data_IF_114160279881
#
_entry.id   IF_114160279881
#
_cell.length_a   1.000
_cell.length_b   1.000
_cell.length_c   1.000
_cell.angle_alpha   90.00
_cell.angle_beta   90.00
_cell.angle_gamma   90.00
#
_symmetry.space_group_name_H-M   'P 1'
#
loop_
_entity.id
_entity.type
_entity.pdbx_description
1 polymer ?
#
# COMPACT_ATOMS: atom_id res chain seq x y z
N UNK A 1 17.92 -3.80 12.18
CA UNK A 1 16.77 -3.79 11.88
C UNK A 1 16.68 -5.21 10.84
N UNK A 2 15.68 -5.78 11.17
CA UNK A 2 14.98 -6.96 10.52
C UNK A 2 13.88 -7.34 9.69
N UNK A 3 13.49 -7.94 8.74
CA UNK A 3 12.22 -8.08 8.09
C UNK A 3 11.02 -8.76 9.21
N UNK A 4 11.58 -9.47 10.58
CA UNK A 4 10.72 -9.93 11.63
C UNK A 4 10.39 -9.04 12.18
N UNK A 5 11.06 -7.81 12.67
CA UNK A 5 10.72 -6.86 13.50
C UNK A 5 9.37 -5.90 13.50
N UNK A 6 9.05 -5.04 14.30
CA UNK A 6 8.03 -4.65 14.56
C UNK A 6 7.36 -3.55 13.08
N UNK A 7 6.47 -3.34 12.75
CA UNK A 7 5.99 -2.07 11.83
C UNK A 7 6.73 -1.96 11.15
N UNK A 8 7.31 -0.71 11.89
CA UNK A 8 8.37 0.00 11.68
C UNK A 8 9.76 -0.65 10.60
N UNK A 9 9.85 -1.49 11.38
CA UNK A 9 11.43 -2.16 10.88
C UNK A 9 10.72 -2.82 9.26
N UNK A 10 9.34 -3.30 9.67
CA UNK A 10 9.15 -4.29 8.05
C UNK A 10 8.08 -3.13 7.08
N UNK A 11 7.82 -1.64 7.37
CA UNK A 11 7.62 -0.74 6.77
C UNK A 11 8.96 0.05 6.02
N UNK A 12 10.13 0.07 6.68
CA UNK A 12 11.62 0.75 6.22
C UNK A 12 11.89 -0.10 4.78
N UNK A 13 11.64 -1.74 4.44
CA UNK A 13 12.24 -2.70 3.99
C UNK A 13 11.58 -2.87 2.96
N UNK A 14 12.61 -2.76 1.63
CA UNK A 14 11.66 -2.99 0.46
C UNK A 14 12.26 -4.11 -0.52
N UNK A 15 12.30 -5.05 -1.92
CA UNK A 15 13.27 -5.87 -2.17
C UNK A 15 14.15 -4.92 -3.12
N UNK A 16 15.40 -5.08 -3.20
CA UNK A 16 16.38 -4.39 -4.03
C UNK A 16 15.82 -4.25 -6.00
N UNK A 17 15.54 -5.55 -6.40
CA UNK A 17 14.75 -5.82 -7.59
C UNK A 17 13.64 -5.26 -7.86
N UNK A 18 13.31 -3.99 -8.80
CA UNK A 18 12.54 -3.94 -9.12
C UNK A 18 11.00 -4.96 -10.11
N UNK A 19 9.84 -5.51 -9.57
CA UNK A 19 9.15 -6.11 -10.72
C UNK A 19 8.20 -5.28 -10.85
N UNK A 20 7.86 -5.02 -12.44
CA UNK A 20 6.60 -4.53 -13.05
C UNK A 20 5.41 -5.09 -12.75
N UNK A 21 4.40 -4.16 -11.98
CA UNK A 21 2.70 -4.31 -11.51
C UNK A 21 2.08 -5.69 -12.75
N UNK A 22 2.35 -5.36 -14.12
CA UNK A 22 1.28 -6.55 -15.15
C UNK A 22 0.12 -5.58 -14.90
N UNK A 23 -0.55 -7.02 -15.51
CA UNK A 23 -2.08 -6.37 -15.34
C UNK A 23 -3.09 -6.58 -14.45
N UNK A 24 -2.02 -7.32 -13.28
CA UNK A 24 -3.20 -7.98 -12.28
C UNK A 24 -2.79 -7.14 -10.42
N UNK A 25 -1.31 -6.54 -10.80
CA UNK A 25 -0.43 -6.15 -9.65
C UNK A 25 -1.07 -5.16 -8.93
N UNK A 26 -1.38 -4.33 -9.52
CA UNK A 26 -2.09 -2.95 -9.39
C UNK A 26 -3.65 -3.66 -8.44
N UNK A 27 -4.14 -4.43 -8.93
CA UNK A 27 -5.31 -5.00 -8.16
C UNK A 27 -4.50 -5.85 -6.60
N UNK A 28 -3.69 -6.03 -6.87
CA UNK A 28 -3.03 -6.81 -5.27
C UNK A 28 -2.93 -5.72 -4.55
N UNK A 29 -2.28 -4.50 -5.00
CA UNK A 29 -1.42 -3.72 -4.14
C UNK A 29 -2.89 -2.86 -3.39
N UNK A 30 -3.51 -2.77 -4.26
CA UNK A 30 -5.15 -2.16 -3.50
C UNK A 30 -5.61 -3.10 -2.39
N UNK A 31 -5.38 -4.14 -2.63
CA UNK A 31 -5.66 -5.82 -1.75
C UNK A 31 -4.50 -5.41 -0.69
N UNK A 32 -3.56 -5.20 -0.53
CA UNK A 32 -2.65 -5.32 -0.10
C UNK A 32 -2.40 -4.17 0.98
N UNK A 33 -3.31 -2.77 0.69
CA UNK A 33 -3.44 -1.36 1.22
C UNK A 33 -4.86 -2.35 2.36
N UNK A 34 -5.85 -2.77 1.96
CA UNK A 34 -7.09 -3.22 2.85
C UNK A 34 -6.45 -4.14 3.91
N UNK A 35 -5.38 -5.43 3.63
CA UNK A 35 -4.75 -5.91 4.42
C UNK A 35 -4.23 -5.44 5.63
N UNK A 36 -3.35 -3.95 4.92
CA UNK A 36 -2.20 -3.39 6.14
C UNK A 36 -3.12 -2.25 6.85
N UNK A 37 -4.16 -1.97 6.02
CA UNK A 37 -5.36 -0.83 6.96
C UNK A 37 -5.88 -1.85 8.30
N UNK A 38 -5.86 -3.35 8.16
CA UNK A 38 -7.17 -3.97 9.03
C UNK A 38 -8.20 -3.74 9.54
N UNK A 39 -8.31 -3.38 10.88
CA UNK A 39 -9.58 -2.94 11.52
C UNK A 39 -10.71 -4.06 11.38
N UNK A 40 -10.69 -5.15 11.14
CA UNK A 40 -11.46 -5.94 10.36
C UNK A 40 -11.71 -5.55 8.75
N UNK A 41 -11.19 -4.85 7.73
CA UNK A 41 -10.92 -4.60 6.31
C UNK A 41 -10.32 -6.20 6.35
N UNK A 42 -9.46 -6.82 6.67
CA UNK A 42 -8.63 -7.95 6.93
C UNK A 42 -9.26 -9.27 6.49
N UNK A 43 -10.46 -9.41 6.96
CA UNK A 43 -11.87 -10.04 7.14
C UNK A 43 -12.38 -10.33 6.21
N UNK A 44 -12.72 -9.19 5.37
CA UNK A 44 -13.28 -9.43 3.75
C UNK A 44 -12.49 -10.30 2.80
N UNK A 45 -13.67 -10.33 2.17
CA UNK A 45 -13.10 -11.11 0.86
C UNK A 45 -12.35 -10.30 -0.12
N UNK A 46 -10.99 -10.93 -1.00
CA UNK A 46 -10.20 -10.23 -1.81
C UNK A 46 -11.00 -9.12 -2.26
N UNK A 47 -12.31 -9.02 -2.79
CA UNK A 47 -13.00 -7.97 -3.81
C UNK A 47 -13.09 -6.99 -2.58
N UNK A 48 -13.57 -7.18 -1.34
CA UNK A 48 -13.95 -6.27 -0.49
C UNK A 48 -12.89 -5.36 0.23
N UNK A 49 -11.86 -5.93 -0.11
CA UNK A 49 -10.69 -5.24 0.43
C UNK A 49 -10.12 -4.12 -0.63
N UNK A 50 -10.09 -4.93 -1.74
CA UNK A 50 -9.77 -3.76 -2.92
C UNK A 50 -11.08 -2.62 -3.15
N UNK A 51 -11.86 -3.32 -2.63
CA UNK A 51 -13.45 -1.88 -3.18
C UNK A 51 -12.85 -0.87 -1.89
N UNK A 52 -12.86 -1.73 -0.78
CA UNK A 52 -12.45 -0.60 0.67
C UNK A 52 -11.23 0.34 -0.25
N UNK A 53 -9.75 -0.26 -0.51
CA UNK A 53 -8.88 0.50 -0.92
C UNK A 53 -9.32 1.60 -1.97
N UNK A 54 -10.41 1.13 -3.27
CA UNK A 54 -10.63 2.14 -3.87
C UNK A 54 -11.24 3.36 -3.38
N UNK A 55 -12.60 2.92 -2.73
CA UNK A 55 -13.15 3.83 -1.76
C UNK A 55 -12.49 4.87 -1.01
N UNK A 56 -11.54 4.69 -0.37
CA UNK A 56 -10.42 5.39 0.25
C UNK A 56 -9.26 6.01 -0.59
N UNK A 57 -9.56 5.74 -2.18
CA UNK A 57 -7.94 6.21 -2.62
C UNK A 57 -7.40 7.57 -2.21
N UNK A 58 -8.34 8.44 -2.21
CA UNK A 58 -8.27 10.07 -2.31
C UNK A 58 -7.47 9.82 -0.83
N UNK A 59 -7.83 9.77 0.58
CA UNK A 59 -6.89 9.17 1.72
C UNK A 59 -5.90 8.67 2.04
N UNK A 60 -5.52 7.61 0.86
CA UNK A 60 -4.36 6.66 0.75
C UNK A 60 -3.49 7.92 -0.04
N UNK A 61 -3.60 8.24 -1.10
CA UNK A 61 -3.03 9.27 -2.13
C UNK A 61 -2.60 10.67 -0.75
N UNK A 62 -3.35 11.11 -0.26
CA UNK A 62 -2.98 12.02 0.95
C UNK A 62 -2.44 11.62 1.58
N UNK A 63 -2.43 10.52 2.52
CA UNK A 63 -1.09 9.79 3.70
C UNK A 63 0.14 9.64 2.15
N UNK A 64 0.16 9.38 1.39
CA UNK A 64 1.30 8.92 0.55
C UNK A 64 1.77 10.93 0.35
N UNK A 65 1.09 11.60 -0.24
CA UNK A 65 1.57 12.71 -0.47
C UNK A 65 2.00 13.99 0.73
N UNK A 66 1.03 14.03 2.03
CA UNK A 66 1.27 14.93 2.59
C UNK A 66 1.21 13.83 4.56
N UNK A 67 2.20 13.16 4.39
CA UNK A 67 2.11 12.44 6.01
C UNK A 67 1.94 12.71 7.46
N UNK A 68 2.18 14.20 7.37
CA UNK A 68 2.51 14.90 8.70
C UNK A 68 1.55 15.25 8.67
N UNK A 69 1.18 16.09 7.59
CA UNK A 69 0.46 17.74 7.74
C UNK A 69 -1.24 17.45 7.05
N UNK A 70 -1.91 16.22 6.32
CA UNK A 70 -3.02 15.87 5.98
C UNK A 70 -3.59 15.03 6.51
N UNK A 71 -4.56 14.16 6.48
CA UNK A 71 -5.48 14.19 7.01
C UNK A 71 -5.11 12.43 7.86
N UNK A 72 -4.03 11.87 7.57
CA UNK A 72 -3.19 11.38 8.06
C UNK A 72 -4.03 9.94 8.65
N UNK A 73 -4.44 9.73 7.44
CA UNK A 73 -5.63 8.15 7.54
C UNK A 73 -4.56 7.14 7.79
N UNK A 74 -3.57 7.10 7.31
CA UNK A 74 -2.73 5.89 7.49
C UNK A 74 -2.00 5.85 9.01
N UNK A 75 -2.56 6.82 9.85
CA UNK A 75 -2.41 6.26 11.45
C UNK A 75 -3.54 5.61 12.33
N UNK A 76 -4.74 5.51 11.41
CA UNK A 76 -5.85 4.71 12.01
C UNK A 76 -5.64 3.36 11.22
N UNK A 77 -4.41 2.96 10.79
CA UNK A 77 -4.45 1.61 10.51
C UNK A 77 -3.15 0.82 11.60
N UNK A 78 -4.28 -0.57 11.72
CA UNK A 78 -3.21 -1.19 12.47
C UNK A 78 -2.05 -1.71 12.11
N UNK A 79 -1.36 -1.70 11.19
CA UNK A 79 -0.19 -1.45 10.99
C UNK A 79 0.43 -0.16 9.70
N UNK A 80 0.62 0.92 10.60
CA UNK A 80 0.70 2.01 10.67
C UNK A 80 2.14 2.48 9.56
N UNK A 81 2.93 1.90 9.53
CA UNK A 81 4.23 2.11 8.81
C UNK A 81 3.87 1.51 7.56
N UNK A 82 4.25 0.20 7.41
CA UNK A 82 3.42 -0.62 6.29
C UNK A 82 2.47 -0.49 5.43
N UNK A 83 1.53 0.56 6.17
CA UNK A 83 0.27 1.15 5.68
C UNK A 83 0.76 1.90 5.05
N UNK A 84 1.40 3.41 5.28
CA UNK A 84 2.14 4.04 4.91
C UNK A 84 2.84 3.91 3.57
N UNK A 85 3.79 2.67 3.64
CA UNK A 85 4.69 2.15 2.50
C UNK A 85 3.84 1.90 1.26
N UNK A 86 2.66 1.64 1.67
CA UNK A 86 1.70 0.83 0.78
C UNK A 86 0.91 2.03 0.04
N UNK A 87 0.56 3.14 0.40
CA UNK A 87 0.20 4.61 0.02
C UNK A 87 1.35 5.01 -0.84
N UNK A 88 2.05 4.71 -0.29
CA UNK A 88 3.23 5.38 -1.68
C UNK A 88 3.33 4.85 -2.59
N UNK A 89 3.63 3.53 -2.43
CA UNK A 89 3.64 2.61 -3.92
C UNK A 89 2.18 2.94 -5.05
N UNK A 90 1.29 3.08 -4.20
CA UNK A 90 -0.16 3.26 -5.22
C UNK A 90 -0.06 4.78 -5.45
N UNK A 91 0.60 5.29 -5.03
CA UNK A 91 0.41 6.98 -5.40
C UNK A 91 1.76 6.88 -7.25
N UNK A 92 2.76 6.10 -6.49
CA UNK A 92 3.73 6.04 -7.49
C UNK A 92 3.62 5.15 -8.73
N UNK A 93 2.83 4.44 -8.33
CA UNK A 93 2.52 3.36 -9.30
C UNK A 93 1.34 4.17 -10.23
N UNK A 94 -0.07 5.09 -10.07
CA UNK A 94 -1.06 5.93 -10.29
C UNK A 94 -0.30 7.12 -11.16
N UNK A 95 1.32 8.10 -11.25
CA UNK A 95 1.99 8.41 -11.70
C UNK A 95 2.64 8.39 -12.73
N UNK A 96 2.84 6.85 -12.67
CA UNK A 96 4.21 6.31 -13.98
C UNK A 96 3.62 6.59 -15.09
N UNK A 97 4.27 7.30 -16.11
CA UNK A 97 4.44 7.74 -17.42
C UNK A 97 3.91 6.72 -18.35
N UNK A 98 4.77 5.46 -17.88
CA UNK A 98 4.34 4.16 -18.61
C UNK A 98 2.84 3.93 -18.28
N UNK A 99 2.57 3.84 -17.61
CA UNK A 99 1.27 3.31 -16.88
C UNK A 99 1.38 2.90 -15.95
N UNK A 100 0.40 2.14 -14.95
CA UNK A 100 0.41 1.89 -13.57
C UNK A 100 0.77 0.35 -13.56
N UNK A 101 0.81 -0.54 -15.28
CA UNK A 101 1.26 -2.22 -15.48
C UNK A 101 2.86 -2.28 -15.28
N UNK A 102 3.24 -1.02 -15.96
CA UNK A 102 4.44 -0.87 -15.87
C UNK A 102 5.70 -0.18 -14.94
N UNK A 103 4.95 0.05 -13.96
CA UNK A 103 5.80 0.39 -12.66
C UNK A 103 6.46 -0.32 -12.29
N UNK A 104 7.72 -0.60 -11.89
CA UNK A 104 8.42 -1.78 -11.20
C UNK A 104 8.59 -1.45 -9.51
N UNK A 105 7.41 -2.20 -9.17
CA UNK A 105 7.03 -2.18 -8.15
C UNK A 105 8.04 -2.96 -6.70
N UNK A 106 8.39 -2.69 -6.04
CA UNK A 106 9.41 -3.02 -4.66
C UNK A 106 8.88 -3.67 -3.27
N UNK A 107 7.57 -2.85 -3.35
CA UNK A 107 6.53 -3.17 -2.04
C UNK A 107 6.15 -4.91 -1.77
N UNK A 108 7.25 -5.58 -0.98
CA UNK A 108 6.50 -6.66 -0.46
C UNK A 108 5.19 -7.18 -0.22
N UNK A 109 4.24 -7.83 -0.86
CA UNK A 109 3.40 -8.08 -0.78
C UNK A 109 2.97 -9.27 -0.08
N UNK A 110 2.29 -9.41 0.98
CA UNK A 110 2.25 -11.11 1.86
C UNK A 110 0.62 -10.78 1.72
N UNK A 111 0.58 -12.06 1.80
CA UNK A 111 -0.63 -12.85 1.45
C UNK A 111 -1.70 -13.05 2.99
#
# INVERSE_FOLDING_TARGET
LNHLGADVSRGLLQFADPVPLGRDGFYWLMVHCGNKFANGVDKYPMQGRYDFAEKHLADIIDSAENPVHGRQFWKEAEDPFQFLAACREVREALRHPGGVERYGSRLPVHQ
#
